data_IF_634909653553
#
_entry.id   IF_634909653553
#
_cell.length_a   1.000
_cell.length_b   1.000
_cell.length_c   1.000
_cell.angle_alpha   90.00
_cell.angle_beta   90.00
_cell.angle_gamma   90.00
#
_symmetry.space_group_name_H-M   'P 1'
#
loop_
_entity.id
_entity.type
_entity.pdbx_description
1 polymer ?
#
# COMPACT_ATOMS: atom_id res chain seq x y z
N UNK A 1 15.83 -25.85 -3.14
CA UNK A 1 14.78 -26.59 -3.78
C UNK A 1 14.01 -26.85 -2.03
N UNK A 2 12.54 -26.32 -2.04
CA UNK A 2 11.97 -26.68 -0.52
C UNK A 2 10.76 -25.37 -0.41
N UNK A 3 10.59 -24.44 -1.22
CA UNK A 3 9.63 -23.57 -1.10
C UNK A 3 9.04 -23.78 -2.10
N UNK A 4 7.68 -23.71 -1.65
CA UNK A 4 6.31 -23.55 -2.58
C UNK A 4 6.17 -21.88 -2.36
N UNK A 5 5.47 -21.09 -3.56
CA UNK A 5 5.27 -20.17 -3.80
C UNK A 5 4.27 -19.85 -4.29
N UNK A 6 3.37 -19.33 -3.58
CA UNK A 6 1.50 -18.72 -3.94
C UNK A 6 1.03 -18.23 -4.20
N UNK A 7 1.17 -16.89 -5.21
CA UNK A 7 0.71 -15.45 -5.78
C UNK A 7 -0.76 -15.39 -6.15
N UNK A 8 -1.24 -14.01 -5.62
CA UNK A 8 -2.19 -13.78 -6.32
C UNK A 8 -3.30 -14.15 -5.86
N UNK A 9 -3.50 -15.41 -4.77
CA UNK A 9 -4.52 -15.73 -3.91
C UNK A 9 -4.08 -15.39 -2.53
N UNK A 10 -4.93 -14.57 -1.81
CA UNK A 10 -4.68 -13.91 -0.42
C UNK A 10 -5.11 -15.09 0.52
N UNK A 11 -4.47 -15.18 1.41
CA UNK A 11 -5.44 -15.95 2.91
C UNK A 11 -6.06 -14.58 3.03
N UNK A 12 -7.22 -15.63 3.76
CA UNK A 12 -8.94 -14.52 3.62
C UNK A 12 -9.42 -15.59 5.48
N UNK A 13 -8.96 -16.20 5.80
CA UNK A 13 -8.92 -16.84 7.24
C UNK A 13 -7.76 -17.88 7.73
N UNK A 14 -7.71 -17.95 9.20
CA UNK A 14 -7.09 -18.61 9.74
C UNK A 14 -7.72 -19.49 11.45
N UNK A 15 -7.45 -20.80 10.98
CA UNK A 15 -7.84 -21.22 12.20
C UNK A 15 -6.76 -21.93 12.95
N UNK A 16 -6.70 -21.38 14.44
CA UNK A 16 -5.52 -21.73 14.90
C UNK A 16 -5.73 -23.35 15.24
N UNK A 17 -6.54 -23.77 15.78
CA UNK A 17 -6.70 -25.02 16.15
C UNK A 17 -6.68 -25.80 15.64
N UNK A 18 -7.44 -25.61 14.28
CA UNK A 18 -7.16 -26.82 13.29
C UNK A 18 -5.69 -27.01 12.62
N UNK A 19 -5.08 -25.93 12.86
CA UNK A 19 -3.53 -25.30 11.97
C UNK A 19 -3.78 -25.16 10.68
N UNK A 20 -5.11 -24.22 10.25
CA UNK A 20 -5.43 -24.41 8.54
C UNK A 20 -5.15 -22.90 8.14
N UNK A 21 -5.00 -22.48 7.10
CA UNK A 21 -5.33 -21.12 6.24
C UNK A 21 -6.50 -21.69 5.60
N UNK A 22 -7.07 -20.73 5.05
CA UNK A 22 -7.89 -20.91 3.50
C UNK A 22 -7.48 -19.56 3.09
N UNK A 23 -7.53 -19.68 1.50
CA UNK A 23 -6.94 -18.71 0.71
C UNK A 23 -8.34 -18.49 -0.11
N UNK A 24 -8.36 -17.00 -0.82
CA UNK A 24 -9.29 -16.87 -1.83
C UNK A 24 -9.88 -17.36 -2.47
N UNK A 25 -9.05 -18.00 -2.93
CA UNK A 25 -9.54 -19.46 -4.29
C UNK A 25 -10.19 -20.53 -3.59
N UNK A 26 -10.75 -20.70 -1.85
CA UNK A 26 -11.14 -21.76 -1.53
C UNK A 26 -9.59 -22.47 -1.19
N UNK A 27 -8.53 -22.97 -1.28
CA UNK A 27 -7.51 -23.84 -1.28
C UNK A 27 -7.79 -23.46 0.74
N UNK A 28 -7.37 -25.01 1.60
CA UNK A 28 -7.19 -24.92 2.36
C UNK A 28 -5.57 -25.39 2.61
N UNK A 29 -5.02 -25.04 3.28
CA UNK A 29 -3.60 -25.13 3.53
C UNK A 29 -3.19 -25.73 5.48
N UNK A 30 -2.69 -26.59 5.20
CA UNK A 30 -2.44 -27.18 6.74
C UNK A 30 -0.62 -26.09 7.06
N UNK A 31 -0.95 -26.36 7.79
CA UNK A 31 0.76 -25.73 8.75
C UNK A 31 1.08 -26.13 10.03
N UNK A 32 2.17 -26.49 9.96
CA UNK A 32 2.68 -26.66 11.15
C UNK A 32 3.28 -25.70 11.89
N UNK A 33 3.82 -24.70 11.56
CA UNK A 33 4.05 -23.17 12.05
C UNK A 33 3.56 -22.18 11.30
N UNK A 34 3.08 -21.38 11.65
CA UNK A 34 2.68 -19.96 10.98
C UNK A 34 3.46 -18.81 11.52
N UNK A 35 3.97 -17.89 10.28
CA UNK A 35 4.57 -16.72 10.51
C UNK A 35 3.80 -15.89 9.80
N UNK A 36 3.29 -14.76 10.33
CA UNK A 36 2.32 -13.80 10.37
C UNK A 36 3.45 -12.54 9.82
N UNK A 37 3.46 -12.17 8.25
CA UNK A 37 4.15 -11.21 7.11
C UNK A 37 3.48 -10.59 6.69
N UNK A 38 1.99 -10.00 6.82
CA UNK A 38 1.21 -9.55 6.20
C UNK A 38 1.49 -7.75 6.32
N UNK A 39 2.25 -7.36 6.54
CA UNK A 39 2.89 -6.53 6.53
C UNK A 39 2.14 -4.83 7.51
N UNK A 40 1.73 -3.70 6.53
CA UNK A 40 0.65 -2.86 7.00
C UNK A 40 0.13 -1.90 5.98
N UNK A 41 -0.68 -0.94 6.51
CA UNK A 41 -1.52 -0.57 5.14
C UNK A 41 -1.47 1.00 5.31
N UNK A 42 -1.21 2.02 4.48
CA UNK A 42 -1.12 3.30 4.57
C UNK A 42 -2.34 3.90 5.39
N UNK A 43 -2.64 4.52 6.41
CA UNK A 43 -3.33 5.05 6.89
C UNK A 43 -4.21 5.63 5.92
N UNK A 44 -5.52 5.58 5.89
CA UNK A 44 -6.09 6.21 4.92
C UNK A 44 -6.91 7.39 5.52
N UNK A 45 -7.66 8.84 4.75
CA UNK A 45 -8.43 9.55 5.33
C UNK A 45 -10.00 9.31 4.69
N UNK A 46 -10.90 9.23 5.73
CA UNK A 46 -12.14 8.97 5.41
C UNK A 46 -12.62 9.82 4.08
N UNK A 47 -13.61 8.83 3.34
CA UNK A 47 -14.18 9.07 2.23
C UNK A 47 -15.08 10.38 2.55
N UNK A 48 -15.62 10.85 3.63
CA UNK A 48 -16.13 12.05 4.08
C UNK A 48 -15.67 13.19 3.70
N UNK A 49 -14.58 12.91 4.01
CA UNK A 49 -13.55 14.32 4.19
C UNK A 49 -12.65 14.37 2.90
N UNK A 50 -13.08 13.66 1.62
CA UNK A 50 -11.89 13.78 0.49
C UNK A 50 -11.11 12.40 0.49
N UNK A 51 -10.65 11.83 1.25
CA UNK A 51 -10.11 10.31 1.10
C UNK A 51 -9.85 9.45 -0.21
N UNK A 52 -10.64 9.87 -1.15
CA UNK A 52 -11.22 9.13 -2.82
C UNK A 52 -10.91 10.02 -3.41
N UNK A 53 -10.86 11.50 -3.35
CA UNK A 53 -10.83 12.16 -4.48
C UNK A 53 -9.89 11.49 -5.54
N UNK A 54 -10.40 12.50 -6.74
CA UNK A 54 -9.15 12.30 -7.92
C UNK A 54 -7.72 13.18 -7.25
N UNK A 55 -6.51 12.65 -7.49
CA UNK A 55 -5.69 13.10 -7.05
C UNK A 55 -5.26 13.27 -5.83
N UNK A 56 -6.10 12.36 -4.99
CA UNK A 56 -5.09 12.10 -3.40
C UNK A 56 -4.70 10.44 -3.89
N UNK A 57 -3.47 11.07 -2.91
CA UNK A 57 -2.74 9.46 -3.10
C UNK A 57 -1.61 9.16 -2.07
N UNK A 58 -1.97 7.82 -1.65
CA UNK A 58 -1.17 7.10 -0.47
C UNK A 58 0.14 6.73 -1.14
N UNK A 59 1.49 5.93 -0.35
CA UNK A 59 2.13 5.07 -1.25
C UNK A 59 2.51 4.24 -0.18
N UNK A 60 2.35 3.12 -0.87
CA UNK A 60 2.58 1.94 0.12
C UNK A 60 3.44 0.52 -0.75
N UNK A 61 2.41 0.06 -1.97
CA UNK A 61 2.86 -0.16 -3.11
C UNK A 61 3.96 0.13 -4.28
N UNK A 62 4.14 -0.89 -5.24
CA UNK A 62 4.40 0.05 -6.21
C UNK A 62 2.96 0.49 -7.43
N UNK A 63 2.06 0.09 -7.11
CA UNK A 63 1.00 0.56 -8.29
C UNK A 63 0.46 2.08 -7.59
N UNK A 64 0.42 2.42 -6.33
CA UNK A 64 0.72 3.33 -5.54
C UNK A 64 1.47 4.65 -6.11
N UNK A 65 2.83 4.10 -6.27
CA UNK A 65 3.82 4.75 -6.87
C UNK A 65 3.44 5.55 -8.66
N UNK A 66 3.42 4.28 -9.24
CA UNK A 66 2.84 4.14 -10.69
C UNK A 66 1.73 5.91 -10.35
N UNK A 67 0.86 5.55 -10.26
CA UNK A 67 -0.72 6.41 -9.98
C UNK A 67 -0.37 7.99 -9.30
N UNK A 68 0.88 7.77 -8.51
CA UNK A 68 1.11 9.13 -8.43
C UNK A 68 2.31 9.93 -9.35
N UNK A 69 2.91 9.02 -9.99
CA UNK A 69 3.76 9.53 -11.25
C UNK A 69 2.70 10.12 -12.49
N UNK A 70 2.13 9.34 -12.51
CA UNK A 70 0.57 9.73 -13.35
C UNK A 70 0.08 10.84 -13.13
N UNK A 71 -0.41 11.96 -11.73
CA UNK A 71 -0.50 12.54 -11.06
C UNK A 71 0.36 13.41 -11.32
N UNK A 72 1.66 13.12 -11.41
CA UNK A 72 3.05 14.46 -11.28
C UNK A 72 3.14 14.63 -12.53
N UNK A 73 3.23 14.19 -13.25
CA UNK A 73 3.27 14.96 -15.11
C UNK A 73 1.71 15.83 -15.63
N UNK A 74 0.63 16.10 -14.96
CA UNK A 74 0.10 16.33 -15.19
C UNK A 74 -0.05 17.71 -13.88
N UNK A 75 0.62 17.94 -12.56
CA UNK A 75 0.10 18.26 -11.53
C UNK A 75 1.10 20.00 -11.68
N UNK A 76 0.90 20.96 -10.98
CA UNK A 76 1.28 22.18 -11.13
C UNK A 76 2.00 22.26 -9.19
N UNK A 77 1.19 22.02 -8.12
CA UNK A 77 0.92 22.09 -6.95
C UNK A 77 0.84 20.20 -6.66
N UNK A 78 1.68 20.26 -5.47
CA UNK A 78 1.63 19.36 -3.99
C UNK A 78 1.63 19.23 -3.00
N UNK A 79 0.62 18.61 -2.33
CA UNK A 79 0.82 18.59 -0.60
C UNK A 79 1.39 17.45 -0.05
N UNK A 80 1.89 17.31 0.25
CA UNK A 80 2.10 16.35 1.32
C UNK A 80 1.72 16.42 2.70
N UNK A 81 0.84 15.49 3.05
CA UNK A 81 0.36 15.48 4.59
C UNK A 81 1.17 14.78 5.32
N UNK A 82 1.76 14.97 6.30
CA UNK A 82 2.61 14.25 6.90
C UNK A 82 4.51 14.37 6.65
N UNK A 83 4.99 14.35 7.42
CA UNK A 83 6.15 15.38 7.73
C UNK A 83 7.29 13.59 8.05
N UNK A 84 7.00 12.66 7.73
CA UNK A 84 7.86 11.22 7.93
C UNK A 84 8.63 10.98 6.65
N UNK A 85 9.59 9.70 7.04
CA UNK A 85 10.38 9.51 5.74
C UNK A 85 9.99 9.61 4.50
N UNK A 86 8.68 8.50 4.61
CA UNK A 86 7.90 8.23 3.11
C UNK A 86 7.59 9.88 2.34
N UNK A 87 7.13 10.97 3.58
CA UNK A 87 6.39 12.17 2.79
C UNK A 87 7.57 13.17 2.64
N UNK A 88 8.75 12.85 3.20
CA UNK A 88 9.77 13.49 2.84
C UNK A 88 10.50 13.19 1.44
N UNK A 89 10.38 11.94 1.01
CA UNK A 89 11.07 10.75 0.32
C UNK A 89 10.21 11.95 -1.28
N UNK A 90 8.54 11.83 -1.01
CA UNK A 90 7.47 12.26 -2.26
C UNK A 90 8.34 13.51 -2.17
N UNK A 91 7.95 14.54 -1.20
CA UNK A 91 8.00 16.10 -1.39
C UNK A 91 9.63 16.36 -2.04
N UNK A 92 10.93 15.11 -1.67
CA UNK A 92 11.99 15.94 -2.34
C UNK A 92 11.62 15.23 -3.80
N UNK A 93 10.92 14.26 -4.34
CA UNK A 93 10.38 13.55 -5.51
C UNK A 93 9.65 14.45 -6.24
N UNK A 94 8.75 15.15 -5.68
CA UNK A 94 7.94 16.62 -6.04
C UNK A 94 8.51 17.81 -6.33
N UNK A 95 9.34 18.28 -5.67
CA UNK A 95 10.49 19.06 -6.10
C UNK A 95 11.73 18.78 -7.22
N UNK A 96 11.89 17.31 -7.19
CA UNK A 96 12.82 17.04 -8.60
C UNK A 96 12.17 17.14 -9.78
N UNK A 97 10.51 16.80 -9.74
CA UNK A 97 9.85 17.52 -10.54
C UNK A 97 9.29 18.83 -11.28
N UNK A 98 9.94 20.07 -10.59
CA UNK A 98 9.55 20.66 -10.38
C UNK A 98 7.85 21.51 -9.94
N UNK A 99 7.70 20.77 -9.22
CA UNK A 99 6.20 21.02 -8.18
C UNK A 99 5.97 21.45 -7.48
N UNK A 100 5.89 22.79 -7.54
CA UNK A 100 5.15 24.05 -6.22
C UNK A 100 4.72 22.88 -4.88
N UNK A 101 5.37 22.45 -4.13
CA UNK A 101 5.47 21.40 -3.08
C UNK A 101 4.99 22.20 -1.62
N UNK A 102 4.23 21.82 -0.72
CA UNK A 102 4.37 22.42 0.45
C UNK A 102 3.75 20.99 1.20
N UNK A 103 4.56 21.25 2.34
CA UNK A 103 4.40 20.01 3.56
C UNK A 103 3.81 20.24 4.44
N UNK A 104 2.57 19.57 4.50
CA UNK A 104 1.66 19.81 5.83
C UNK A 104 1.67 18.66 6.93
#
# INVERSE_FOLDING_TARGET
KGIEMIYEDPVTDVNIEKQTLQTQSGKLLKYGSLIIATGCTASRFPEKIGGNLPGVHYIRDVADADSLIESFKKAKKVVVVGGGYIGMEVAAAAVGWNLDTTVG
#
